data_IF_876174345021
#
_entry.id   IF_876174345021
#
_cell.length_a   1.000
_cell.length_b   1.000
_cell.length_c   1.000
_cell.angle_alpha   90.00
_cell.angle_beta   90.00
_cell.angle_gamma   90.00
#
_symmetry.space_group_name_H-M   'P 1'
#
loop_
_entity.id
_entity.type
_entity.pdbx_description
1 polymer ?
#
# COMPACT_ATOMS: atom_id res chain seq x y z
N UNK A 1 42.85 12.94 5.05
CA UNK A 1 41.15 13.20 5.55
C UNK A 1 41.02 11.93 6.63
N UNK A 2 40.69 12.76 7.78
CA UNK A 2 39.98 12.36 8.91
C UNK A 2 38.68 12.03 9.28
N UNK A 3 37.94 10.54 9.40
CA UNK A 3 37.10 10.24 10.00
C UNK A 3 36.76 11.19 11.02
N UNK A 4 35.89 11.97 11.33
CA UNK A 4 35.10 12.51 12.49
C UNK A 4 34.40 11.93 13.37
N UNK A 5 34.01 10.45 13.13
CA UNK A 5 33.03 9.61 13.71
C UNK A 5 33.48 8.67 13.16
N UNK A 6 33.46 7.50 14.26
CA UNK A 6 34.28 5.93 14.15
C UNK A 6 32.64 5.32 14.95
N UNK A 7 32.22 4.40 14.19
CA UNK A 7 30.36 3.74 14.60
C UNK A 7 31.46 2.14 14.83
N UNK A 8 30.79 1.51 16.21
CA UNK A 8 31.43 0.74 16.53
C UNK A 8 30.14 -0.44 16.56
N UNK A 9 29.61 -0.88 16.18
CA UNK A 9 28.46 -1.94 16.13
C UNK A 9 28.53 -3.50 16.63
N UNK A 10 28.10 -3.37 17.82
CA UNK A 10 28.25 -5.43 18.31
C UNK A 10 26.88 -5.48 18.63
N UNK A 11 26.79 -6.64 18.87
CA UNK A 11 25.77 -7.18 19.49
C UNK A 11 26.03 -7.74 21.02
N UNK A 12 24.83 -7.16 22.13
CA UNK A 12 25.68 -7.32 23.55
C UNK A 12 25.83 -8.96 24.09
N UNK A 13 25.18 -9.97 23.28
CA UNK A 13 26.40 -11.29 22.96
C UNK A 13 27.20 -11.22 22.91
N UNK A 14 28.17 -10.20 22.35
CA UNK A 14 29.77 -10.03 22.50
C UNK A 14 30.47 -10.21 23.59
N UNK A 15 29.41 -9.24 24.85
CA UNK A 15 30.42 -9.74 26.01
C UNK A 15 29.59 -10.38 27.05
N UNK A 16 30.16 -11.39 27.64
CA UNK A 16 29.59 -12.31 28.62
C UNK A 16 29.40 -13.57 27.87
N UNK A 17 28.81 -13.56 26.93
CA UNK A 17 29.02 -15.02 25.78
C UNK A 17 30.18 -15.03 25.02
N UNK A 18 30.31 -14.70 24.10
CA UNK A 18 31.18 -14.54 22.93
C UNK A 18 32.40 -14.40 23.27
N UNK A 19 32.65 -13.59 24.23
CA UNK A 19 33.88 -13.15 25.24
C UNK A 19 33.47 -13.21 26.88
N UNK A 20 33.98 -14.40 27.25
CA UNK A 20 33.19 -14.42 28.99
C UNK A 20 33.69 -13.89 29.80
N UNK A 21 32.85 -13.47 30.46
CA UNK A 21 33.59 -12.12 31.74
C UNK A 21 34.85 -12.90 32.69
N UNK A 22 35.13 -13.82 32.36
CA UNK A 22 36.79 -14.83 32.12
C UNK A 22 37.39 -13.86 31.50
N UNK A 23 37.19 -13.40 30.58
CA UNK A 23 38.42 -12.91 29.76
C UNK A 23 38.65 -11.08 30.00
N UNK A 24 38.31 -10.76 31.34
CA UNK A 24 38.21 -9.18 31.56
C UNK A 24 37.48 -8.68 30.85
N UNK A 25 36.41 -8.65 29.91
CA UNK A 25 35.94 -7.75 28.82
C UNK A 25 35.54 -6.67 29.76
N UNK A 26 34.68 -6.64 30.37
CA UNK A 26 34.37 -5.26 31.64
C UNK A 26 35.28 -4.64 31.99
N UNK A 27 36.41 -5.18 32.39
CA UNK A 27 37.97 -4.72 32.97
C UNK A 27 37.87 -3.30 31.47
N UNK A 28 38.20 -4.18 30.48
CA UNK A 28 38.14 -3.59 29.00
C UNK A 28 37.18 -2.39 28.80
N UNK A 29 35.89 -2.53 28.82
CA UNK A 29 35.47 -1.58 28.64
C UNK A 29 35.60 -0.68 29.84
N UNK A 30 35.44 -0.87 30.85
CA UNK A 30 35.97 0.37 32.04
C UNK A 30 37.07 1.07 31.98
N UNK A 31 37.96 1.00 31.23
CA UNK A 31 39.53 1.14 30.55
C UNK A 31 39.16 2.54 29.45
N UNK A 32 38.94 1.84 28.33
CA UNK A 32 38.41 2.35 27.37
C UNK A 32 38.52 3.59 27.42
N UNK A 33 37.03 4.55 28.17
CA UNK A 33 36.50 5.93 28.09
C UNK A 33 38.04 6.47 28.54
N UNK A 34 38.76 6.23 29.82
CA UNK A 34 39.58 6.93 30.24
C UNK A 34 40.76 6.85 29.07
N UNK A 35 41.28 5.76 28.35
CA UNK A 35 42.50 6.31 27.51
C UNK A 35 42.03 6.89 26.15
N UNK A 36 40.54 6.76 25.83
CA UNK A 36 40.12 7.11 24.70
C UNK A 36 39.77 8.98 24.80
N UNK A 37 40.01 9.43 26.27
CA UNK A 37 39.91 10.53 26.56
C UNK A 37 41.62 11.11 26.74
N UNK A 38 41.94 10.33 26.71
CA UNK A 38 43.88 10.73 27.07
C UNK A 38 44.10 10.78 25.31
N UNK A 39 43.67 9.79 24.40
CA UNK A 39 43.95 10.19 23.24
C UNK A 39 43.10 11.34 22.38
N UNK A 40 42.54 12.22 22.77
CA UNK A 40 41.42 12.94 22.16
C UNK A 40 39.90 13.03 21.52
N UNK A 41 39.83 11.44 21.83
CA UNK A 41 38.81 10.64 21.57
C UNK A 41 37.77 10.73 22.53
N UNK A 42 36.17 11.30 22.00
CA UNK A 42 34.77 11.45 22.80
C UNK A 42 34.27 10.53 22.41
N UNK A 43 33.18 9.83 23.29
CA UNK A 43 32.07 9.41 22.93
C UNK A 43 31.11 9.86 22.46
N UNK A 44 30.44 9.78 21.88
CA UNK A 44 28.80 10.23 21.71
C UNK A 44 27.85 9.81 21.23
N UNK A 45 26.36 9.88 21.87
CA UNK A 45 25.01 9.23 21.48
C UNK A 45 25.18 9.66 20.22
N UNK A 46 24.25 8.55 19.01
CA UNK A 46 23.88 9.23 17.52
C UNK A 46 22.87 10.54 17.58
N UNK A 47 22.37 10.95 18.76
CA UNK A 47 22.00 12.25 18.45
C UNK A 47 22.48 13.35 18.67
N UNK A 48 23.40 13.32 19.47
CA UNK A 48 24.90 14.21 19.48
C UNK A 48 25.64 14.00 18.31
N UNK A 49 25.90 12.98 17.96
CA UNK A 49 26.70 13.53 16.27
C UNK A 49 25.97 13.88 15.40
N UNK A 50 24.57 14.10 15.57
CA UNK A 50 23.48 14.60 14.10
C UNK A 50 23.49 16.02 14.69
N UNK A 51 23.12 16.12 16.01
CA UNK A 51 22.98 17.68 16.09
C UNK A 51 24.88 18.34 16.03
N UNK A 52 25.89 17.69 16.37
CA UNK A 52 27.08 18.57 15.93
C UNK A 52 27.62 18.78 14.70
N UNK A 53 27.14 17.29 13.85
CA UNK A 53 27.95 17.12 12.57
C UNK A 53 26.99 17.50 11.39
N UNK A 54 27.30 18.49 10.27
CA UNK A 54 26.49 18.88 9.30
C UNK A 54 26.22 17.56 8.27
N UNK A 55 25.46 17.11 7.30
CA UNK A 55 25.15 16.46 6.63
C UNK A 55 26.19 16.56 4.87
N UNK A 56 26.66 15.62 4.88
CA UNK A 56 27.72 15.91 3.88
C UNK A 56 27.87 15.43 3.03
N UNK A 57 26.95 14.34 2.04
CA UNK A 57 26.49 14.21 0.88
C UNK A 57 24.94 12.95 1.30
N UNK A 58 24.11 12.74 0.18
CA UNK A 58 23.26 12.18 0.17
C UNK A 58 23.96 10.79 -0.17
N UNK A 59 23.41 9.77 0.57
CA UNK A 59 24.24 8.10 0.08
C UNK A 59 22.95 7.22 -0.37
N UNK A 60 22.84 6.94 -1.92
CA UNK A 60 22.34 6.37 -2.34
C UNK A 60 22.48 4.63 -1.83
N UNK A 61 21.28 3.87 -1.47
CA UNK A 61 21.20 2.79 -1.07
C UNK A 61 20.26 2.03 -1.95
N UNK A 62 20.69 0.86 -3.69
CA UNK A 62 19.81 0.75 -4.57
C UNK A 62 19.08 -0.68 -4.05
N UNK A 63 20.07 -1.52 -3.45
CA UNK A 63 19.32 -2.72 -3.00
C UNK A 63 19.47 -3.00 -1.63
N UNK A 64 18.58 -3.70 -0.84
CA UNK A 64 18.37 -3.86 -0.01
C UNK A 64 19.62 -4.89 0.42
N UNK A 65 20.76 -4.21 1.74
CA UNK A 65 21.67 -4.74 2.30
C UNK A 65 21.52 -5.05 3.75
N UNK A 66 22.44 -6.06 4.39
CA UNK A 66 22.77 -6.42 5.27
C UNK A 66 24.14 -6.23 5.99
N UNK A 67 23.84 -6.57 7.25
CA UNK A 67 25.45 -6.62 8.34
C UNK A 67 25.88 -8.22 8.34
N UNK A 68 24.86 -8.59 7.61
CA UNK A 68 25.23 -10.53 7.78
C UNK A 68 25.70 -11.17 6.64
N UNK A 69 27.27 -11.97 7.40
CA UNK A 69 28.13 -12.24 6.41
C UNK A 69 28.81 -11.69 5.30
N UNK A 70 30.01 -12.14 4.22
CA UNK A 70 30.99 -11.04 3.74
C UNK A 70 29.83 -10.74 2.42
N UNK A 71 28.84 -11.23 2.04
CA UNK A 71 27.96 -10.82 0.98
C UNK A 71 27.10 -10.20 0.97
N UNK A 72 27.12 -8.74 2.11
CA UNK A 72 26.02 -8.31 2.66
C UNK A 72 24.90 -8.16 1.96
N UNK A 73 23.75 -9.03 1.62
CA UNK A 73 22.79 -8.59 1.01
C UNK A 73 21.76 -9.62 2.24
N UNK A 74 21.06 -9.91 1.28
CA UNK A 74 19.18 -10.66 1.75
C UNK A 74 19.42 -12.26 1.89
N UNK A 75 20.81 -12.78 1.36
CA UNK A 75 20.82 -13.68 1.33
C UNK A 75 20.71 -15.21 2.46
N UNK A 76 20.94 -14.41 3.72
CA UNK A 76 21.48 -14.54 4.99
C UNK A 76 19.65 -15.29 5.53
N UNK A 77 18.81 -14.55 4.69
CA UNK A 77 16.75 -14.51 4.88
C UNK A 77 16.39 -15.23 3.69
N UNK A 78 16.77 -14.99 2.37
CA UNK A 78 15.94 -14.99 1.23
C UNK A 78 16.72 -15.98 0.27
N UNK A 79 17.98 -16.81 0.64
CA UNK A 79 19.03 -17.12 -0.33
C UNK A 79 18.56 -18.71 -0.60
N UNK A 80 17.27 -19.42 -0.40
CA UNK A 80 16.74 -20.82 -0.68
C UNK A 80 15.61 -20.36 -0.89
N UNK A 81 15.59 -21.77 -1.29
CA UNK A 81 14.08 -21.88 -1.63
C UNK A 81 12.38 -21.83 -0.58
N UNK A 82 12.63 -22.66 0.48
CA UNK A 82 12.21 -22.73 1.38
C UNK A 82 12.09 -21.31 2.29
N UNK A 83 13.37 -20.46 2.59
CA UNK A 83 13.16 -18.90 2.61
C UNK A 83 11.78 -18.61 1.94
N UNK A 84 12.14 -18.26 0.60
CA UNK A 84 11.72 -17.22 -0.20
C UNK A 84 9.99 -17.86 -0.32
N UNK A 85 9.90 -19.09 0.12
CA UNK A 85 8.46 -20.01 -0.06
C UNK A 85 8.18 -19.39 1.31
N UNK A 86 8.72 -19.34 2.49
CA UNK A 86 7.85 -19.02 3.61
C UNK A 86 7.60 -17.23 3.78
N UNK A 87 8.87 -16.51 3.13
CA UNK A 87 8.56 -15.64 2.94
C UNK A 87 7.41 -14.73 1.90
N UNK A 88 7.07 -15.53 0.72
CA UNK A 88 6.17 -15.21 -0.20
C UNK A 88 4.74 -15.39 0.31
N UNK A 89 4.75 -16.86 1.26
CA UNK A 89 3.78 -17.27 1.77
C UNK A 89 3.14 -16.02 2.89
N UNK A 90 4.10 -15.60 3.83
CA UNK A 90 3.56 -14.72 4.92
C UNK A 90 3.32 -13.42 4.34
N UNK A 91 3.73 -12.90 3.18
CA UNK A 91 3.76 -11.66 2.36
C UNK A 91 2.72 -11.54 1.16
N UNK A 92 1.93 -12.42 1.19
CA UNK A 92 0.77 -12.95 0.10
C UNK A 92 0.08 -11.61 0.50
N UNK A 93 -0.10 -10.82 -1.14
CA UNK A 93 -1.10 -9.59 -0.96
C UNK A 93 -2.47 -9.76 -0.26
N UNK A 94 -3.41 -10.96 -0.40
CA UNK A 94 -4.51 -10.91 -0.07
C UNK A 94 -4.38 -10.78 1.63
N UNK A 95 -3.44 -11.89 2.04
CA UNK A 95 -2.90 -12.41 3.64
C UNK A 95 -2.96 -10.69 4.09
N UNK A 96 -1.96 -10.04 3.21
CA UNK A 96 -1.35 -8.67 4.10
C UNK A 96 -2.60 -7.94 4.47
N UNK A 97 -3.33 -7.48 3.41
CA UNK A 97 -4.23 -6.82 3.62
C UNK A 97 -5.52 -6.69 4.32
N UNK A 98 -6.06 -8.43 4.65
CA UNK A 98 -6.79 -8.68 5.74
C UNK A 98 -6.73 -8.46 6.86
N UNK A 99 -5.16 -8.39 7.18
CA UNK A 99 -4.19 -8.32 8.79
C UNK A 99 -4.54 -6.84 8.95
N UNK A 100 -3.58 -6.30 8.23
CA UNK A 100 -4.13 -5.04 8.24
C UNK A 100 -5.70 -4.38 8.34
N UNK A 101 -6.68 -4.64 7.58
CA UNK A 101 -7.88 -4.57 8.39
C UNK A 101 -8.27 -4.72 9.20
N UNK A 102 -7.58 -6.54 9.81
CA UNK A 102 -7.85 -6.94 11.09
C UNK A 102 -7.69 -5.64 12.34
N UNK A 103 -8.20 -5.34 13.63
CA UNK A 103 -7.97 -5.07 14.48
C UNK A 103 -8.36 -5.91 15.59
N UNK A 104 -7.68 -6.62 15.53
CA UNK A 104 -7.50 -7.80 16.27
C UNK A 104 -6.23 -8.39 16.99
N UNK A 105 -6.15 -7.18 18.16
CA UNK A 105 -4.43 -6.92 18.80
C UNK A 105 -3.87 -8.75 18.65
N UNK A 106 -4.25 -9.56 19.14
CA UNK A 106 -3.39 -11.03 18.56
C UNK A 106 -3.09 -11.63 17.60
N UNK A 107 -4.32 -11.39 16.21
CA UNK A 107 -3.44 -10.99 15.39
C UNK A 107 -2.42 -10.37 14.67
N UNK A 108 -2.39 -9.59 15.26
CA UNK A 108 -1.31 -8.12 14.86
C UNK A 108 0.11 -9.03 15.67
N UNK A 109 -0.22 -9.57 16.67
CA UNK A 109 1.27 -9.55 17.52
C UNK A 109 1.43 -10.95 17.07
N UNK A 110 1.00 -12.60 16.86
CA UNK A 110 1.08 -13.09 15.96
C UNK A 110 2.11 -12.94 14.65
N UNK A 111 1.56 -11.69 13.55
CA UNK A 111 1.97 -11.75 12.61
C UNK A 111 3.37 -11.10 12.63
N UNK A 112 3.06 -10.08 13.67
CA UNK A 112 4.36 -9.26 14.12
C UNK A 112 5.86 -10.63 14.58
N UNK A 113 5.46 -11.51 15.30
CA UNK A 113 6.36 -12.49 15.32
C UNK A 113 6.33 -13.63 14.47
N UNK A 114 5.66 -13.39 13.49
CA UNK A 114 6.25 -14.54 11.99
C UNK A 114 6.97 -13.29 11.20
N UNK A 115 7.13 -12.68 11.22
CA UNK A 115 7.60 -11.38 10.60
C UNK A 115 9.28 -11.39 11.46
N UNK A 116 9.62 -11.99 12.78
CA UNK A 116 11.05 -12.34 12.97
C UNK A 116 11.75 -12.94 12.03
N UNK A 117 13.30 -12.39 11.77
CA UNK A 117 14.48 -12.94 10.49
C UNK A 117 14.92 -13.87 11.15
N UNK A 118 14.62 -14.07 12.44
CA UNK A 118 15.57 -15.21 12.92
C UNK A 118 14.45 -17.00 12.48
N UNK A 119 12.95 -16.34 12.15
CA UNK A 119 13.02 -17.61 11.79
C UNK A 119 13.10 -17.86 10.48
N UNK A 120 13.82 -17.28 8.94
CA UNK A 120 13.98 -17.25 7.84
C UNK A 120 15.54 -18.10 8.25
N UNK A 121 16.26 -16.98 9.32
CA UNK A 121 17.93 -17.77 9.57
C UNK A 121 17.79 -18.67 9.98
N UNK A 122 17.29 -19.86 10.50
CA UNK A 122 17.10 -20.74 10.83
C UNK A 122 16.52 -22.14 9.84
N UNK A 123 16.30 -21.54 8.47
CA UNK A 123 15.62 -21.97 7.68
C UNK A 123 17.08 -21.99 6.57
N UNK A 124 18.02 -21.47 6.64
CA UNK A 124 19.54 -21.36 5.93
C UNK A 124 19.85 -22.77 5.63
N UNK A 125 20.15 -22.68 4.15
CA UNK A 125 21.42 -23.73 3.97
C UNK A 125 22.79 -23.13 3.35
N UNK A 126 22.53 -21.57 3.76
CA UNK A 126 24.10 -21.00 3.31
C UNK A 126 25.13 -21.41 4.45
N UNK A 127 26.09 -21.59 4.03
CA UNK A 127 27.84 -21.82 4.94
C UNK A 127 28.32 -20.24 4.54
N UNK A 128 28.09 -20.13 6.16
CA UNK A 128 28.60 -18.68 6.35
C UNK A 128 30.53 -19.01 7.46
N UNK A 129 30.86 -19.88 7.13
CA UNK A 129 32.15 -20.28 7.80
C UNK A 129 32.12 -20.04 9.13
N UNK A 130 30.60 -20.07 9.72
CA UNK A 130 30.55 -20.43 11.28
C UNK A 130 29.53 -21.06 11.61
N UNK A 131 29.84 -21.98 12.63
CA UNK A 131 28.60 -22.76 12.80
C UNK A 131 26.88 -22.20 13.23
N UNK A 132 25.74 -22.36 12.04
CA UNK A 132 24.61 -22.04 12.30
C UNK A 132 24.46 -22.09 13.57
N UNK A 133 24.03 -21.51 14.74
CA UNK A 133 22.56 -21.76 15.51
C UNK A 133 21.19 -21.79 15.06
N UNK A 134 20.62 -22.69 15.36
CA UNK A 134 19.22 -23.23 14.86
C UNK A 134 18.28 -23.23 15.40
N UNK A 135 18.67 -22.87 17.01
CA UNK A 135 17.82 -22.45 18.30
C UNK A 135 17.24 -23.89 18.77
N UNK A 136 16.47 -24.27 18.94
CA UNK A 136 15.56 -25.48 18.92
C UNK A 136 15.65 -26.65 17.81
N UNK A 137 15.54 -26.16 16.75
CA UNK A 137 15.49 -26.85 15.22
C UNK A 137 16.83 -28.34 15.00
N UNK A 138 16.78 -29.21 14.32
CA UNK A 138 17.35 -30.11 14.53
C UNK A 138 18.23 -29.99 12.91
N UNK A 139 17.68 -29.27 12.16
CA UNK A 139 17.87 -29.53 10.41
C UNK A 139 16.94 -28.08 10.39
N UNK A 140 17.82 -27.53 9.18
CA UNK A 140 17.09 -26.36 8.53
C UNK A 140 16.02 -26.69 7.93
N UNK A 141 15.12 -28.00 7.62
CA UNK A 141 13.92 -28.66 6.74
C UNK A 141 13.12 -28.73 8.51
N UNK A 142 13.64 -29.15 9.35
CA UNK A 142 12.21 -28.80 10.49
C UNK A 142 12.37 -27.27 11.33
N UNK A 143 13.20 -26.54 10.88
CA UNK A 143 12.87 -25.09 11.02
C UNK A 143 11.84 -24.77 9.94
N UNK A 144 11.93 -25.14 8.86
CA UNK A 144 10.63 -24.91 7.55
C UNK A 144 9.68 -25.71 7.97
N UNK A 145 9.65 -26.74 8.10
CA UNK A 145 8.51 -27.46 8.42
C UNK A 145 7.90 -26.91 9.57
N UNK A 146 8.57 -26.58 10.30
CA UNK A 146 7.81 -26.08 11.88
C UNK A 146 6.92 -24.51 11.11
N UNK A 147 7.58 -23.78 10.72
CA UNK A 147 7.68 -22.56 10.76
C UNK A 147 5.84 -22.81 9.79
N UNK A 148 6.12 -23.52 8.35
CA UNK A 148 4.74 -23.71 7.70
C UNK A 148 4.04 -24.19 7.97
N UNK A 149 3.85 -24.56 8.98
CA UNK A 149 2.90 -25.30 9.85
C UNK A 149 2.49 -24.05 10.88
N UNK A 150 2.81 -23.83 11.53
CA UNK A 150 2.39 -22.57 12.45
C UNK A 150 1.85 -21.22 11.47
N UNK A 151 2.71 -21.58 10.49
CA UNK A 151 1.89 -19.99 9.34
C UNK A 151 0.79 -20.67 9.00
N UNK A 152 0.41 -21.77 8.36
CA UNK A 152 -0.49 -22.45 8.22
C UNK A 152 -1.74 -22.07 8.94
N UNK A 153 -1.54 -22.49 10.46
CA UNK A 153 -2.67 -22.15 11.27
C UNK A 153 -3.06 -20.53 11.02
N UNK A 154 -1.89 -19.82 11.10
CA UNK A 154 -2.37 -18.26 11.67
C UNK A 154 -3.07 -17.68 10.44
N UNK A 155 -2.48 -18.47 8.95
CA UNK A 155 -3.19 -17.64 7.77
C UNK A 155 -4.99 -18.42 7.72
N UNK A 156 -5.22 -19.93 8.13
CA UNK A 156 -6.41 -19.99 8.76
C UNK A 156 -7.14 -19.03 9.36
N UNK A 157 -6.42 -18.87 10.63
CA UNK A 157 -7.48 -17.77 11.53
C UNK A 157 -7.89 -16.57 11.22
N UNK A 158 -6.74 -15.91 10.16
CA UNK A 158 -7.25 -14.50 9.15
C UNK A 158 -8.19 -15.02 8.43
N UNK A 159 -8.09 -16.32 7.49
CA UNK A 159 -9.15 -16.26 6.67
C UNK A 159 -10.66 -16.86 7.67
N UNK A 160 -10.64 -17.62 8.75
CA UNK A 160 -11.68 -17.90 9.00
C UNK A 160 -12.28 -16.54 9.58
N UNK A 161 -11.75 -15.17 10.33
CA UNK A 161 -12.20 -14.17 10.71
C UNK A 161 -13.05 -13.25 9.21
N UNK A 162 -12.13 -13.64 8.24
CA UNK A 162 -12.07 -12.75 6.94
C UNK A 162 -12.54 -13.68 5.50
N UNK A 163 -13.58 -14.21 5.59
CA UNK A 163 -13.70 -15.45 4.66
C UNK A 163 -14.06 -14.92 3.39
N UNK A 164 -13.42 -15.26 2.42
CA UNK A 164 -13.24 -14.85 0.35
C UNK A 164 -15.13 -14.67 0.76
N UNK A 165 -15.54 -15.25 1.53
CA UNK A 165 -17.15 -15.00 0.88
C UNK A 165 -18.23 -13.82 1.56
N UNK A 166 -17.56 -13.39 2.54
CA UNK A 166 -18.29 -12.10 3.04
C UNK A 166 -18.15 -11.16 2.47
N UNK A 167 -17.00 -10.76 1.92
CA UNK A 167 -17.11 -9.57 0.62
C UNK A 167 -17.90 -10.04 -0.79
N UNK A 168 -18.11 -11.19 -0.95
CA UNK A 168 -18.88 -11.90 -1.72
C UNK A 168 -20.38 -11.76 -1.81
N UNK A 169 -21.11 -11.80 -0.93
CA UNK A 169 -22.90 -11.65 -0.69
C UNK A 169 -22.80 -10.69 -0.40
N UNK A 170 -22.17 -9.39 0.68
CA UNK A 170 -22.92 -8.58 0.65
C UNK A 170 -21.90 -7.44 -0.60
N UNK A 171 -21.14 -7.17 -0.96
CA UNK A 171 -21.16 -6.89 -2.66
C UNK A 171 -22.04 -7.74 -3.18
N UNK A 172 -22.24 -8.68 -3.88
CA UNK A 172 -23.37 -9.01 -4.49
C UNK A 172 -24.65 -8.73 -4.40
N UNK A 173 -25.29 -8.51 -3.13
CA UNK A 173 -26.48 -7.52 -2.79
C UNK A 173 -26.33 -6.16 -3.09
N UNK A 174 -25.03 -5.54 -2.94
CA UNK A 174 -25.24 -4.65 -3.46
C UNK A 174 -25.12 -4.09 -4.98
N UNK A 175 -23.94 -4.87 -5.32
CA UNK A 175 -24.68 -4.72 -6.79
C UNK A 175 -26.02 -5.15 -7.08
N UNK A 176 -26.61 -6.27 -6.57
CA UNK A 176 -28.21 -6.28 -6.87
C UNK A 176 -29.02 -5.18 -6.49
N UNK A 177 -28.95 -4.48 -5.34
CA UNK A 177 -29.43 -3.25 -5.36
C UNK A 177 -29.25 -2.43 -6.29
N UNK A 178 -27.89 -1.87 -6.75
CA UNK A 178 -27.51 -0.89 -7.69
C UNK A 178 -28.33 -1.36 -9.14
N UNK A 179 -28.49 -2.65 -9.43
CA UNK A 179 -29.14 -3.51 -10.88
C UNK A 179 -30.82 -2.66 -10.46
N UNK A 180 -31.11 -3.33 -9.44
CA UNK A 180 -32.89 -2.60 -8.80
C UNK A 180 -33.16 -1.31 -9.24
N UNK A 181 -32.62 -0.73 -8.78
CA UNK A 181 -31.82 1.00 -8.40
C UNK A 181 -32.06 1.82 -10.23
N UNK A 182 -31.13 0.94 -10.91
CA UNK A 182 -30.70 1.33 -12.10
C UNK A 182 -32.12 1.39 -12.97
N UNK A 183 -33.11 0.15 -12.91
CA UNK A 183 -34.68 0.06 -13.45
C UNK A 183 -35.91 0.41 -13.06
N UNK A 184 -35.60 1.04 -11.19
CA UNK A 184 -36.09 1.59 -10.90
C UNK A 184 -35.76 3.23 -11.56
N UNK A 185 -34.88 3.94 -11.67
CA UNK A 185 -34.40 5.09 -12.35
C UNK A 185 -34.85 4.80 -13.98
N UNK A 186 -34.85 3.91 -14.86
CA UNK A 186 -34.92 3.63 -16.10
C UNK A 186 -37.15 3.81 -15.78
N UNK A 187 -38.01 2.99 -15.29
CA UNK A 187 -39.27 3.30 -14.74
C UNK A 187 -39.38 4.93 -15.05
N UNK A 188 -38.86 5.24 -13.76
CA UNK A 188 -39.44 6.89 -13.70
C UNK A 188 -39.12 7.73 -14.42
N UNK A 189 -37.73 7.32 -15.54
CA UNK A 189 -37.54 8.43 -16.15
C UNK A 189 -38.47 8.47 -17.65
N UNK A 190 -39.32 6.93 -17.83
CA UNK A 190 -40.23 6.96 -19.14
C UNK A 190 -41.58 7.93 -18.53
N UNK A 191 -42.08 7.34 -17.08
CA UNK A 191 -42.64 8.19 -16.52
C UNK A 191 -42.31 9.78 -16.60
N UNK A 192 -41.75 10.43 -16.24
CA UNK A 192 -41.04 11.58 -16.14
C UNK A 192 -41.51 11.94 -17.95
N UNK A 193 -40.89 11.40 -18.53
CA UNK A 193 -41.02 12.00 -20.21
C UNK A 193 -42.51 11.57 -20.57
N UNK A 194 -43.09 10.76 -19.91
CA UNK A 194 -44.79 10.40 -20.60
C UNK A 194 -45.53 11.57 -19.93
N UNK A 195 -45.20 12.27 -18.86
CA UNK A 195 -45.91 13.16 -18.14
C UNK A 195 -45.55 14.78 -18.62
N UNK A 196 -44.34 14.56 -19.47
CA UNK A 196 -43.33 15.93 -19.84
C UNK A 196 -44.25 16.29 -21.25
N UNK A 197 -44.69 14.80 -22.26
CA UNK A 197 -45.61 14.98 -23.00
C UNK A 197 -46.68 15.43 -22.63
N UNK A 198 -47.69 14.91 -22.06
CA UNK A 198 -48.54 15.27 -21.83
C UNK A 198 -48.66 16.87 -21.57
N UNK A 199 -47.75 17.11 -20.22
CA UNK A 199 -47.72 18.67 -20.08
C UNK A 199 -47.83 19.47 -21.55
N UNK A 200 -46.90 19.13 -21.96
CA UNK A 200 -46.64 19.94 -23.65
C UNK A 200 -48.05 19.93 -24.47
N UNK A 201 -48.82 18.56 -24.28
CA UNK A 201 -49.93 18.81 -25.18
C UNK A 201 -50.94 19.20 -24.69
N UNK A 202 -51.41 19.21 -23.41
CA UNK A 202 -52.11 20.15 -22.30
C UNK A 202 -51.91 21.91 -22.35
N UNK A 203 -50.78 22.19 -22.34
CA UNK A 203 -50.17 23.46 -22.77
C UNK A 203 -50.06 24.05 -24.46
N UNK A 204 -50.03 22.97 -25.07
CA UNK A 204 -50.58 23.35 -26.62
C UNK A 204 -51.72 23.41 -26.75
N UNK A 205 -52.67 22.58 -26.02
CA UNK A 205 -54.17 22.61 -26.17
C UNK A 205 -54.75 24.41 -25.40
N UNK A 206 -54.00 24.70 -24.13
CA UNK A 206 -54.62 25.99 -23.65
C UNK A 206 -53.92 26.80 -24.76
N UNK A 207 -53.18 27.00 -25.29
CA UNK A 207 -52.61 28.06 -26.57
C UNK A 207 -53.26 27.86 -27.61
N UNK A 208 -53.97 26.92 -28.12
CA UNK A 208 -54.93 26.58 -29.13
C UNK A 208 -56.27 27.35 -28.46
N UNK A 209 -56.91 26.84 -27.52
CA UNK A 209 -58.06 27.02 -26.95
C UNK A 209 -58.26 28.82 -27.05
N UNK A 210 -57.00 29.16 -26.75
CA UNK A 210 -57.02 31.00 -26.32
C UNK A 210 -57.04 31.60 -27.90
N UNK A 211 -57.21 31.24 -29.18
CA UNK A 211 -57.09 31.58 -30.33
C UNK A 211 -58.22 31.41 -31.08
N UNK A 212 -59.45 30.85 -30.24
CA UNK A 212 -61.06 31.09 -31.14
C UNK A 212 -61.80 31.40 -29.61
N UNK A 213 -61.90 32.50 -30.01
CA UNK A 213 -62.99 33.39 -29.41
C UNK A 213 -62.84 34.78 -29.98
N UNK A 214 -64.64 35.58 -30.70
CA UNK A 214 -64.36 36.76 -31.92
C UNK A 214 -64.27 37.92 -30.34
N UNK A 215 -63.80 38.98 -30.70
CA UNK A 215 -63.78 40.24 -29.47
C UNK A 215 -64.45 41.26 -30.60
N UNK A 216 -66.01 41.46 -29.74
CA UNK A 216 -66.47 42.63 -30.12
C UNK A 216 -66.16 44.13 -30.25
N UNK A 217 -65.90 45.48 -30.85
CA UNK A 217 -65.34 46.08 -30.78
C UNK A 217 -65.59 47.57 -29.92
N UNK A 218 -65.23 48.32 -29.38
CA UNK A 218 -65.52 49.67 -29.54
C UNK A 218 -64.44 50.74 -30.37
N UNK A 219 -65.12 51.83 -30.63
CA UNK A 219 -64.55 53.02 -31.28
C UNK A 219 -63.42 53.59 -30.91
N UNK A 220 -62.62 54.24 -32.29
CA UNK A 220 -61.47 55.00 -32.32
C UNK A 220 -61.74 56.27 -30.63
N UNK A 221 -60.41 56.75 -30.53
CA UNK A 221 -59.47 57.94 -31.09
C UNK A 221 -57.95 57.56 -30.62
N UNK A 222 -57.03 58.45 -31.02
CA UNK A 222 -55.73 58.06 -31.65
C UNK A 222 -54.44 58.38 -30.77
N UNK A 223 -53.14 57.82 -31.46
CA UNK A 223 -51.96 58.32 -31.67
C UNK A 223 -50.49 57.70 -30.97
N UNK A 224 -49.67 57.80 -31.86
CA UNK A 224 -48.16 57.87 -31.70
C UNK A 224 -47.22 56.98 -31.05
N UNK A 225 -46.45 55.92 -31.78
CA UNK A 225 -44.96 55.82 -32.21
C UNK A 225 -44.18 55.04 -30.97
N UNK A 226 -43.34 54.28 -31.55
CA UNK A 226 -42.41 53.66 -31.26
C UNK A 226 -41.92 52.60 -30.04
N UNK A 227 -40.81 52.07 -30.72
CA UNK A 227 -40.17 51.33 -31.07
C UNK A 227 -39.04 50.20 -30.44
N UNK A 228 -38.91 48.61 -30.70
CA UNK A 228 -38.18 47.91 -30.76
C UNK A 228 -37.05 48.68 -30.82
N UNK A 229 -35.72 48.07 -29.94
CA UNK A 229 -35.25 46.82 -30.44
C UNK A 229 -34.59 45.69 -29.78
N UNK A 230 -35.05 44.48 -29.45
CA UNK A 230 -33.85 43.00 -29.89
C UNK A 230 -32.34 43.22 -29.09
N UNK A 231 -31.77 42.36 -28.33
CA UNK A 231 -30.55 41.57 -28.86
C UNK A 231 -30.01 40.14 -27.80
N UNK A 232 -30.33 38.58 -27.71
CA UNK A 232 -29.74 38.15 -28.71
C UNK A 232 -28.12 37.97 -28.20
N UNK A 233 -27.33 36.69 -28.13
CA UNK A 233 -27.66 35.15 -27.70
C UNK A 233 -26.41 35.03 -27.18
N UNK A 234 -26.49 33.61 -26.96
CA UNK A 234 -25.06 32.72 -26.91
C UNK A 234 -23.74 32.72 -26.55
N UNK A 235 -22.68 31.84 -26.86
CA UNK A 235 -22.69 30.28 -27.07
C UNK A 235 -21.75 29.13 -26.47
N UNK A 236 -22.48 27.95 -26.31
CA UNK A 236 -21.66 26.70 -26.13
C UNK A 236 -20.82 26.07 -27.18
N UNK A 237 -19.78 25.54 -26.85
CA UNK A 237 -19.26 24.53 -27.41
C UNK A 237 -18.07 23.91 -26.37
N UNK A 238 -17.26 22.39 -25.81
CA UNK A 238 -17.76 21.25 -26.27
C UNK A 238 -16.80 20.46 -25.85
N UNK A 239 -16.68 18.95 -25.27
CA UNK A 239 -16.05 18.08 -24.66
C UNK A 239 -14.82 17.12 -25.35
N UNK A 240 -13.96 16.84 -24.53
CA UNK A 240 -12.72 15.76 -25.16
C UNK A 240 -12.35 14.53 -24.55
N UNK A 241 -12.20 13.52 -25.83
CA UNK A 241 -11.47 12.19 -25.40
C UNK A 241 -10.94 11.44 -24.75
N UNK A 242 -10.52 10.58 -24.30
CA UNK A 242 -9.85 9.08 -23.79
C UNK A 242 -8.22 9.05 -25.05
N UNK A 243 -7.60 8.69 -24.82
CA UNK A 243 -6.43 7.74 -25.37
C UNK A 243 -6.67 6.04 -25.02
N UNK A 244 -6.35 5.43 -26.05
CA UNK A 244 -6.41 3.60 -25.67
C UNK A 244 -4.57 3.11 -25.77
N UNK A 245 -4.95 1.50 -25.39
CA UNK A 245 -3.66 1.20 -25.06
C UNK A 245 -2.78 1.04 -26.72
N UNK A 246 -1.41 0.85 -26.28
CA UNK A 246 -0.37 -0.08 -27.29
C UNK A 246 0.37 -1.13 -26.68
N UNK A 247 0.29 -2.14 -28.16
CA UNK A 247 0.74 -3.51 -27.58
C UNK A 247 2.26 -3.50 -27.77
N UNK A 248 2.90 -4.52 -27.25
CA UNK A 248 4.51 -5.05 -27.35
C UNK A 248 4.93 -5.32 -28.83
N UNK A 249 6.14 -5.76 -28.96
CA UNK A 249 6.62 -6.49 -30.23
C UNK A 249 7.74 -7.48 -29.10
N UNK A 250 7.97 -8.60 -30.21
CA UNK A 250 8.17 -10.30 -29.28
C UNK A 250 10.05 -10.34 -29.70
N UNK A 251 10.33 -11.19 -29.02
CA UNK A 251 11.76 -12.39 -29.02
C UNK A 251 12.55 -11.84 -30.19
N UNK A 252 13.86 -12.22 -29.95
CA UNK A 252 15.18 -12.64 -30.65
C UNK A 252 16.03 -13.55 -29.65
N UNK A 253 16.19 -14.84 -30.08
CA UNK A 253 17.47 -15.72 -29.77
C UNK A 253 18.58 -15.21 -30.75
N UNK A 254 19.40 -15.11 -29.95
CA UNK A 254 21.16 -15.74 -30.42
C UNK A 254 22.26 -16.39 -29.43
N UNK A 255 22.49 -17.16 -28.74
CA UNK A 255 23.85 -18.17 -29.31
C UNK A 255 24.68 -17.94 -28.48
N UNK A 256 25.51 -18.92 -28.50
CA UNK A 256 26.90 -19.28 -27.67
C UNK A 256 28.21 -18.42 -27.76
N UNK A 257 29.09 -18.22 -26.78
CA UNK A 257 29.52 -18.77 -26.90
C UNK A 257 30.21 -18.91 -25.61
#
# INVERSE_FOLDING_TARGET
>A
EGENVVGIMMELAALGYYQPLSSHILDFFRALPKLAGKMGIQFATPSEVLAKNKPVSPLEVIYPVSWNDEERDTSSMLGNGMQREAFNKLYDENTVGRILACRDRRIQLDWDRLQATDNFRFMTTKNNGMGNYRGIYDSEYDAFTNYMNILGDFLKRVKDMFPDSVENDELNSLYTQIANMGEEINVKDNEISRLRARLKKLGSEEEEASKEEPKPAPKKVPAKKKAEPKAKPAPKKAPAKKPAAKKAPAKKKAAKK
#
